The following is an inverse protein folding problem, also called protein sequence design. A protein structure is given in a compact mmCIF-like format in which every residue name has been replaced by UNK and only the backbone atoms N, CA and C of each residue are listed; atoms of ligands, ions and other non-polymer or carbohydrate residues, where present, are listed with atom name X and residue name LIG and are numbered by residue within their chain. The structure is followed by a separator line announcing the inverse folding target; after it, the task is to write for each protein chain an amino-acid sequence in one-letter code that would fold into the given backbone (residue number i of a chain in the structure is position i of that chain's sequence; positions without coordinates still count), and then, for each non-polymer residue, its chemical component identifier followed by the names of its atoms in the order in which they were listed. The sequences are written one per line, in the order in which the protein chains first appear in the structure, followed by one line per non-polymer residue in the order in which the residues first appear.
data_IF_119749579633
#
_entry.id   IF_119749579633
#
_cell.length_a   1.000
_cell.length_b   1.000
_cell.length_c   1.000
_cell.angle_alpha   90.00
_cell.angle_beta   90.00
_cell.angle_gamma   90.00
#
_symmetry.space_group_name_H-M   'P 1'
#
loop_
_entity.id
_entity.type
_entity.pdbx_description
1 polymer ?
#
# COMPACT_ATOMS: atom_id res chain seq x y z
N UNK A 1 30.77 6.84 2.49
CA UNK A 1 30.41 6.72 0.55
C UNK A 1 29.25 6.09 0.95
N UNK A 2 27.98 6.81 0.13
CA UNK A 2 26.54 6.31 0.10
C UNK A 2 26.59 5.76 -1.38
N UNK A 3 25.57 4.77 -1.43
CA UNK A 3 25.60 4.26 -2.83
C UNK A 3 23.69 4.05 -3.02
N UNK A 4 23.08 4.71 -4.11
CA UNK A 4 21.84 4.29 -4.04
C UNK A 4 21.96 3.23 -4.94
N UNK A 5 20.92 2.20 -4.93
CA UNK A 5 20.52 1.14 -6.11
C UNK A 5 19.42 1.08 -6.29
N UNK A 6 18.66 1.60 -7.75
CA UNK A 6 17.43 1.44 -8.01
C UNK A 6 17.17 -0.06 -8.52
N UNK A 7 15.98 -0.52 -8.00
CA UNK A 7 15.59 -1.99 -8.03
C UNK A 7 14.31 -1.79 -8.91
N UNK A 8 14.23 -2.90 -9.88
CA UNK A 8 13.07 -3.40 -10.76
C UNK A 8 12.22 -3.58 -9.65
N UNK A 9 10.19 -3.78 -10.06
CA UNK A 9 9.71 -4.43 -9.32
C UNK A 9 9.40 -5.84 -8.91
N UNK A 10 10.52 -6.48 -10.16
CA UNK A 10 10.24 -8.04 -9.92
C UNK A 10 11.73 -8.47 -8.95
N UNK A 11 12.65 -7.51 -8.46
CA UNK A 11 13.59 -7.81 -8.13
C UNK A 11 13.49 -8.57 -5.97
N UNK A 12 14.45 -9.32 -6.03
CA UNK A 12 13.83 -10.04 -4.61
C UNK A 12 15.37 -9.57 -3.76
N UNK A 13 14.46 -8.33 -3.21
CA UNK A 13 15.22 -8.07 -2.27
C UNK A 13 15.48 -8.41 -1.30
N UNK A 14 14.98 -9.70 -0.73
CA UNK A 14 15.69 -10.41 0.60
C UNK A 14 16.52 -11.01 0.08
N UNK A 15 17.02 -11.62 -1.30
CA UNK A 15 18.36 -12.04 -2.06
C UNK A 15 19.36 -11.12 -2.01
N UNK A 16 18.67 -9.49 -2.65
CA UNK A 16 19.88 -8.49 -2.83
C UNK A 16 20.50 -7.81 -1.39
N UNK A 17 19.38 -7.93 -0.09
CA UNK A 17 20.06 -7.96 0.90
C UNK A 17 21.14 -8.59 1.61
N UNK A 18 20.82 -10.15 1.20
CA UNK A 18 21.80 -10.96 1.58
C UNK A 18 23.34 -10.88 0.68
N UNK A 19 22.99 -10.41 -0.59
CA UNK A 19 24.56 -10.51 -1.43
C UNK A 19 24.99 -8.52 -0.73
N UNK A 20 23.97 -8.05 -0.23
CA UNK A 20 24.73 -6.62 0.45
C UNK A 20 25.67 -7.18 1.28
N UNK A 21 25.14 -7.65 2.16
CA UNK A 21 25.48 -8.14 3.95
C UNK A 21 26.64 -8.57 3.97
N UNK A 22 26.94 -9.30 2.58
CA UNK A 22 28.46 -10.01 2.70
C UNK A 22 29.66 -9.17 1.91
N UNK A 23 29.28 -8.13 1.53
CA UNK A 23 29.97 -6.65 1.33
C UNK A 23 31.25 -6.71 2.65
N UNK A 24 32.52 -6.92 2.79
CA UNK A 24 32.96 -5.94 3.63
C UNK A 24 33.05 -4.34 3.59
N UNK A 25 32.66 -3.37 4.47
CA UNK A 25 32.63 -2.23 4.50
C UNK A 25 30.82 -1.48 4.22
N UNK A 26 29.57 -2.69 3.97
CA UNK A 26 28.44 -2.36 4.33
C UNK A 26 28.30 -2.07 5.60
N UNK A 27 28.09 -1.18 6.65
CA UNK A 27 27.67 -0.80 7.66
C UNK A 27 25.66 -0.91 7.75
N UNK A 28 24.87 -0.23 7.16
CA UNK A 28 23.43 -0.35 6.78
C UNK A 28 22.96 -0.31 5.71
N UNK A 29 22.01 -0.60 5.44
CA UNK A 29 21.47 -0.45 4.14
C UNK A 29 19.89 -0.43 4.61
N UNK A 30 18.95 0.64 3.77
CA UNK A 30 18.45 0.91 4.02
C UNK A 30 17.05 0.58 3.12
N UNK A 31 16.01 0.06 2.90
CA UNK A 31 14.73 -0.21 1.70
C UNK A 31 13.73 1.04 1.95
N UNK A 32 14.24 2.00 0.96
CA UNK A 32 12.74 2.83 0.70
C UNK A 32 11.51 2.19 0.13
N UNK A 33 10.85 1.54 0.46
CA UNK A 33 9.73 1.27 0.33
C UNK A 33 8.57 2.43 -0.18
N UNK A 34 8.56 2.84 -1.28
CA UNK A 34 7.93 3.86 -1.56
C UNK A 34 6.38 3.64 -1.59
N UNK A 35 6.22 2.43 -2.17
CA UNK A 35 4.77 1.78 -1.85
C UNK A 35 4.64 0.88 -1.14
N UNK A 36 3.88 1.44 0.42
CA UNK A 36 3.59 0.02 0.75
C UNK A 36 2.28 0.03 0.92
N UNK A 37 2.03 -1.59 -0.20
CA UNK A 37 0.85 -2.02 -0.38
C UNK A 37 0.41 -1.89 1.15
N UNK A 38 -0.29 -1.10 1.55
CA UNK A 38 -1.20 -2.24 2.95
C UNK A 38 -1.96 -3.11 2.86
N UNK A 39 -1.36 -4.19 3.40
CA UNK A 39 -1.78 -5.67 3.57
C UNK A 39 -3.71 -5.57 3.81
N UNK A 40 -4.39 -6.34 3.38
CA UNK A 40 -5.96 -6.18 3.63
C UNK A 40 -6.20 -6.15 5.32
N UNK A 41 -5.52 -7.20 5.86
CA UNK A 41 -5.51 -7.31 7.42
C UNK A 41 -5.19 -5.86 8.04
N UNK A 42 -4.25 -5.30 7.85
CA UNK A 42 -3.73 -3.86 8.19
C UNK A 42 -5.04 -2.67 7.83
N UNK A 43 -5.44 -3.22 6.71
CA UNK A 43 -6.76 -1.89 5.95
C UNK A 43 -7.75 -2.23 7.32
N UNK A 44 -8.28 -3.86 7.32
CA UNK A 44 -9.42 -4.17 7.81
C UNK A 44 -9.54 -3.82 9.44
N UNK A 45 -8.14 -3.46 9.78
CA UNK A 45 -8.05 -2.90 11.32
C UNK A 45 -8.24 -1.87 11.81
N UNK A 46 -8.07 -1.28 10.44
CA UNK A 46 -7.58 0.73 10.75
C UNK A 46 -8.67 1.27 11.27
N UNK A 47 -8.75 2.07 12.10
CA UNK A 47 -10.01 2.69 12.63
C UNK A 47 -10.61 3.88 10.96
N UNK A 48 -9.84 4.11 10.19
CA UNK A 48 -10.48 4.38 9.04
C UNK A 48 -11.81 3.85 8.55
N UNK A 49 -11.30 2.63 8.39
CA UNK A 49 -11.98 1.26 7.55
C UNK A 49 -13.20 1.16 8.38
N UNK A 50 -13.07 1.16 9.95
CA UNK A 50 -14.27 1.26 10.69
C UNK A 50 -15.20 1.96 10.59
N UNK A 51 -14.95 3.40 10.24
CA UNK A 51 -15.60 4.82 10.37
C UNK A 51 -16.32 4.38 9.09
N UNK A 52 -15.10 4.12 8.23
CA UNK A 52 -16.56 4.36 6.58
C UNK A 52 -17.29 2.84 6.72
N UNK A 53 -17.14 1.72 7.11
CA UNK A 53 -18.03 0.52 7.34
C UNK A 53 -19.71 0.95 8.64
N UNK A 54 -19.08 1.71 9.54
CA UNK A 54 -20.13 2.91 10.21
C UNK A 54 -20.90 3.50 9.21
N UNK A 55 -20.44 4.39 9.15
CA UNK A 55 -21.01 5.25 7.56
C UNK A 55 -21.95 5.02 7.39
N UNK A 56 -21.36 3.66 6.40
CA UNK A 56 -22.13 2.76 4.83
C UNK A 56 -23.43 2.19 6.08
N UNK A 57 -23.39 1.52 7.36
CA UNK A 57 -24.35 1.12 7.72
C UNK A 57 -25.52 2.17 8.35
N UNK A 58 -25.13 3.53 8.59
CA UNK A 58 -26.18 4.49 8.92
C UNK A 58 -26.54 5.03 7.73
N UNK A 59 -25.86 5.25 6.95
CA UNK A 59 -26.58 5.44 5.04
C UNK A 59 -27.88 4.77 4.71
N UNK A 60 -27.55 2.96 4.91
CA UNK A 60 -28.37 2.63 4.32
C UNK A 60 -29.78 1.82 5.61
N UNK A 61 -29.46 2.34 6.87
CA UNK A 61 -30.64 2.48 7.60
C UNK A 61 -31.03 3.36 7.43
N UNK A 62 -30.64 4.91 7.02
CA UNK A 62 -32.22 5.92 6.64
C UNK A 62 -32.10 5.80 5.88
N UNK A 63 -31.68 4.93 4.25
CA UNK A 63 -32.48 4.90 3.04
C UNK A 63 -31.45 6.18 2.18
N UNK A 64 -30.21 6.71 2.56
CA UNK A 64 -29.35 6.91 1.91
C UNK A 64 -29.11 6.30 0.76
N UNK A 65 -28.98 6.51 -0.77
CA UNK A 65 -28.66 6.48 -1.45
C UNK A 65 -27.65 7.44 -2.02
N UNK A 66 -26.08 7.88 -2.39
CA UNK A 66 -25.32 8.38 -3.41
C UNK A 66 -25.00 7.76 -4.95
N UNK A 67 -25.68 8.30 -5.42
CA UNK A 67 -25.38 7.63 -7.22
C UNK A 67 -23.91 8.79 -7.80
N UNK A 68 -23.11 7.68 -8.17
CA UNK A 68 -21.87 8.69 -8.59
C UNK A 68 -21.68 8.01 -10.29
N UNK A 69 -21.20 9.23 -11.18
CA UNK A 69 -20.66 9.08 -12.15
C UNK A 69 -20.19 7.69 -12.86
N UNK A 70 -20.63 7.25 -13.87
CA UNK A 70 -19.97 5.75 -14.56
C UNK A 70 -18.31 6.35 -14.39
N UNK A 71 -17.54 8.02 -15.51
CA UNK A 71 -16.57 8.02 -15.26
C UNK A 71 -15.74 8.04 -14.09
N UNK A 72 -16.23 8.40 -12.77
CA UNK A 72 -16.17 8.34 -11.71
C UNK A 72 -15.61 6.97 -11.25
N UNK A 73 -16.52 5.85 -11.40
CA UNK A 73 -16.32 4.51 -11.08
C UNK A 73 -15.18 3.68 -11.63
N UNK A 74 -15.28 4.37 -13.30
CA UNK A 74 -14.29 3.85 -14.38
C UNK A 74 -12.72 4.10 -13.91
N UNK A 75 -12.66 5.79 -13.87
CA UNK A 75 -11.40 6.16 -12.97
C UNK A 75 -11.04 5.44 -11.65
N UNK A 76 -11.88 4.97 -10.75
CA UNK A 76 -11.80 4.62 -9.60
C UNK A 76 -11.51 2.77 -9.68
N UNK A 77 -12.23 1.86 -10.49
CA UNK A 77 -12.12 0.49 -10.61
C UNK A 77 -11.01 0.63 -12.03
N UNK A 78 -10.56 1.24 -13.08
CA UNK A 78 -9.78 1.10 -13.91
C UNK A 78 -10.37 0.52 -15.03
N UNK A 79 -11.70 0.20 -15.52
CA UNK A 79 -12.09 -0.39 -15.85
C UNK A 79 -12.51 0.25 -17.30
#
# INVERSE_FOLDING_TARGET
MEIKISLDEYADVPFIKKLLSQIKGIKSFEVSENDKIDSWKEIENSDEFRKLIEKSRNEIKNGECKEYSEELIDSIFKK
#
